data_IF_767855988769
#
_entry.id   IF_767855988769
#
_cell.length_a   1.000
_cell.length_b   1.000
_cell.length_c   1.000
_cell.angle_alpha   90.00
_cell.angle_beta   90.00
_cell.angle_gamma   90.00
#
_symmetry.space_group_name_H-M   'P 1'
#
loop_
_entity.id
_entity.type
_entity.pdbx_description
1 polymer ?
#
# COMPACT_ATOMS: atom_id res chain seq x y z
N UNK A 1 8.48 -7.69 7.66
CA UNK A 1 8.97 -8.42 6.53
C UNK A 1 9.47 -8.10 5.35
N UNK A 2 10.14 -9.20 4.90
CA UNK A 2 10.72 -9.00 3.86
C UNK A 2 10.14 -8.37 2.59
N UNK A 3 10.63 -7.25 1.83
CA UNK A 3 10.15 -6.75 0.46
C UNK A 3 9.57 -8.01 -0.72
N UNK A 4 10.39 -8.87 -0.43
CA UNK A 4 10.65 -10.34 -1.19
C UNK A 4 9.47 -11.62 -0.84
N UNK A 5 8.50 -11.24 0.17
CA UNK A 5 7.79 -12.47 1.02
C UNK A 5 6.34 -12.12 1.05
N UNK A 6 5.85 -12.40 -0.31
CA UNK A 6 4.63 -11.81 0.04
C UNK A 6 3.87 -12.80 0.84
N UNK A 7 4.39 -14.08 1.29
CA UNK A 7 3.59 -15.41 2.03
C UNK A 7 3.62 -15.19 3.19
N UNK A 8 4.57 -14.24 3.56
CA UNK A 8 5.16 -14.16 4.97
C UNK A 8 3.59 -12.82 5.31
N UNK A 9 3.01 -11.92 4.50
CA UNK A 9 2.19 -11.12 4.51
C UNK A 9 0.72 -11.55 4.92
N UNK A 10 0.58 -13.30 4.60
CA UNK A 10 -0.90 -13.52 5.02
C UNK A 10 -0.68 -14.32 6.76
N UNK A 11 0.70 -14.69 6.61
CA UNK A 11 0.81 -15.17 8.19
C UNK A 11 0.36 -14.09 9.12
N UNK A 12 1.43 -12.51 9.26
CA UNK A 12 1.48 -11.12 10.19
C UNK A 12 0.00 -11.15 9.89
N UNK A 13 -0.70 -10.96 8.67
CA UNK A 13 -2.15 -10.48 8.96
C UNK A 13 -3.26 -11.23 9.59
N UNK A 14 -2.99 -12.42 9.68
CA UNK A 14 -3.81 -13.58 10.48
C UNK A 14 -3.50 -13.42 12.27
N UNK A 15 -1.97 -12.86 12.84
CA UNK A 15 -1.78 -12.67 13.64
C UNK A 15 -2.52 -11.57 14.24
N UNK A 16 -2.01 -10.20 13.88
CA UNK A 16 -3.01 -9.27 13.83
C UNK A 16 -4.58 -9.24 14.22
N UNK A 17 -5.28 -10.54 13.31
CA UNK A 17 -6.36 -10.68 13.87
C UNK A 17 -6.68 -11.64 14.65
N UNK A 18 -6.33 -12.49 15.05
CA UNK A 18 -5.97 -13.06 15.94
C UNK A 18 -6.12 -11.94 17.37
N UNK A 19 -5.00 -10.94 17.38
CA UNK A 19 -5.01 -10.34 18.51
C UNK A 19 -6.10 -9.10 18.79
N UNK A 20 -6.81 -9.25 17.87
CA UNK A 20 -7.96 -8.36 17.55
C UNK A 20 -8.21 -6.89 17.33
N UNK A 21 -7.04 -7.46 15.89
CA UNK A 21 -7.33 -5.62 14.74
C UNK A 21 -8.82 -5.30 14.34
N UNK A 22 -9.17 -3.83 14.06
CA UNK A 22 -10.23 -3.97 13.64
C UNK A 22 -9.86 -3.60 11.99
N UNK A 23 -8.45 -2.90 11.97
CA UNK A 23 -8.08 -2.61 10.26
C UNK A 23 -7.13 -3.05 10.10
N UNK A 24 -6.79 -3.70 9.14
CA UNK A 24 -5.57 -3.69 8.45
C UNK A 24 -4.97 -2.93 7.93
N UNK A 25 -3.06 -2.94 7.61
CA UNK A 25 -2.31 -1.98 7.25
C UNK A 25 -1.59 -2.17 6.25
N UNK A 26 -1.62 -1.76 4.90
CA UNK A 26 -0.38 -2.49 4.27
C UNK A 26 1.23 -1.05 3.60
N UNK A 27 1.59 -1.14 3.55
CA UNK A 27 2.63 -0.06 4.39
C UNK A 27 3.85 -0.67 3.34
N UNK A 28 4.83 -0.30 2.47
CA UNK A 28 4.26 0.93 1.57
C UNK A 28 3.31 0.46 0.83
N UNK A 29 2.17 1.23 -0.16
CA UNK A 29 1.22 1.11 -0.79
C UNK A 29 1.43 1.20 -2.32
N UNK A 30 2.21 2.05 -3.22
CA UNK A 30 1.87 1.67 -4.68
C UNK A 30 2.67 0.47 -4.83
N UNK A 31 3.93 0.49 -4.54
CA UNK A 31 4.61 -0.71 -4.63
C UNK A 31 4.16 -2.37 -4.02
N UNK A 32 3.07 -2.39 -3.63
CA UNK A 32 2.31 -3.46 -3.30
C UNK A 32 0.66 -3.57 -2.97
N UNK A 33 0.51 -3.31 -4.37
CA UNK A 33 -1.04 -3.24 -4.62
C UNK A 33 -1.44 -4.50 -4.86
N UNK A 34 -0.37 -5.47 -4.89
CA UNK A 34 -0.48 -7.04 -5.11
C UNK A 34 -0.62 -7.73 -3.69
N UNK A 35 -0.08 -7.37 -2.82
CA UNK A 35 -0.42 -7.14 -1.31
C UNK A 35 -1.83 -6.82 -0.70
N UNK A 36 -2.08 -5.88 -0.88
CA UNK A 36 -3.19 -5.44 -0.83
C UNK A 36 -4.22 -6.08 -1.46
N UNK A 37 -4.26 -6.42 -2.64
CA UNK A 37 -5.59 -7.54 -3.22
C UNK A 37 -5.64 -8.78 -2.93
N UNK A 38 -4.42 -9.67 -2.43
CA UNK A 38 -3.88 -10.65 -1.08
C UNK A 38 -4.80 -10.67 0.00
N UNK A 39 -4.45 -9.75 0.89
CA UNK A 39 -5.32 -9.29 2.06
C UNK A 39 -6.85 -9.49 1.82
N UNK A 40 -7.46 -8.35 0.76
CA UNK A 40 -8.84 -8.49 0.54
C UNK A 40 -9.31 -9.67 -0.01
N UNK A 41 -8.74 -10.38 -0.77
CA UNK A 41 -9.30 -11.61 -0.81
C UNK A 41 -9.07 -12.70 0.47
N UNK A 42 -7.97 -12.62 1.28
CA UNK A 42 -7.62 -13.83 2.47
C UNK A 42 -8.37 -13.21 3.87
N UNK A 43 -8.81 -11.62 4.08
CA UNK A 43 -9.19 -11.35 5.59
C UNK A 43 -11.04 -10.81 5.28
N UNK A 44 -11.69 -10.64 6.50
CA UNK A 44 -12.78 -10.06 6.19
C UNK A 44 -12.85 -9.12 6.50
N UNK A 45 -11.74 -7.91 7.61
CA UNK A 45 -11.31 -6.91 7.68
C UNK A 45 -11.07 -6.04 6.63
N UNK A 46 -11.47 -4.31 7.32
CA UNK A 46 -10.94 -3.61 6.41
C UNK A 46 -9.58 -3.18 6.13
N UNK A 47 -9.31 -2.93 4.95
CA UNK A 47 -7.70 -2.86 4.52
C UNK A 47 -7.47 -1.59 4.48
N UNK A 48 -6.41 -0.76 5.24
CA UNK A 48 -6.19 0.22 4.48
C UNK A 48 -4.61 0.09 3.89
N UNK A 49 -4.50 1.56 3.45
CA UNK A 49 -2.94 1.01 2.71
C UNK A 49 -2.62 2.69 2.67
N UNK A 50 -1.25 2.45 3.28
CA UNK A 50 -0.52 3.88 3.74
C UNK A 50 0.83 4.07 2.31
N UNK A 51 0.15 5.12 0.93
CA UNK A 51 1.19 6.15 0.31
C UNK A 51 2.39 6.54 1.37
N UNK A 52 3.98 6.12 1.26
CA UNK A 52 4.46 6.38 1.82
C UNK A 52 5.39 7.65 1.33
N UNK A 53 6.37 8.26 2.39
CA UNK A 53 7.04 9.76 1.83
C UNK A 53 8.17 9.44 1.18
N UNK A 54 8.67 8.13 0.83
CA UNK A 54 9.26 7.96 -0.70
C UNK A 54 8.21 7.91 -1.70
N UNK A 55 7.16 7.93 -1.45
CA UNK A 55 5.91 7.62 -3.09
C UNK A 55 5.63 9.17 -3.09
N UNK A 56 5.37 9.59 -2.28
CA UNK A 56 5.14 10.98 -1.76
C UNK A 56 6.01 11.91 -2.93
N UNK A 57 7.88 11.80 -2.54
CA UNK A 57 8.76 12.60 -2.85
C UNK A 57 8.89 12.03 -4.26
N UNK A 58 8.51 10.86 -4.61
CA UNK A 58 8.96 10.59 -5.90
C UNK A 58 7.88 11.65 -7.11
N UNK A 59 6.96 11.61 -6.37
CA UNK A 59 5.90 12.08 -7.55
C UNK A 59 6.13 13.99 -7.38
N UNK A 60 6.32 14.31 -6.07
CA UNK A 60 6.56 15.79 -6.00
C UNK A 60 8.18 16.29 -6.94
N UNK A 61 9.36 15.18 -7.18
CA UNK A 61 9.94 15.45 -7.64
C UNK A 61 9.72 15.14 -9.28
N UNK A 62 9.12 14.55 -10.26
CA UNK A 62 8.79 14.65 -11.28
C UNK A 62 7.68 15.67 -11.63
N UNK A 63 6.84 15.99 -10.81
CA UNK A 63 6.23 17.16 -10.74
C UNK A 63 7.18 18.43 -11.37
N UNK A 64 8.28 18.50 -10.08
CA UNK A 64 9.32 19.79 -10.04
C UNK A 64 10.15 19.56 -10.79
N UNK A 65 10.44 18.73 -11.81
CA UNK A 65 11.11 18.44 -12.75
C UNK A 65 10.85 18.42 -14.41
N UNK A 66 9.02 18.65 -14.27
CA UNK A 66 7.92 18.36 -15.57
C UNK A 66 7.98 17.23 -16.06
N UNK A 67 8.27 16.23 -15.65
CA UNK A 67 8.81 14.75 -15.88
C UNK A 67 7.45 13.71 -16.26
N UNK A 68 6.42 14.43 -15.43
CA UNK A 68 5.17 14.13 -15.47
C UNK A 68 3.87 14.90 -14.97
N UNK A 69 2.85 14.62 -15.22
CA UNK A 69 1.65 16.01 -14.43
C UNK A 69 1.76 15.45 -13.27
N UNK A 70 1.93 16.05 -12.10
CA UNK A 70 2.27 15.61 -10.67
C UNK A 70 0.45 15.84 -10.15
N UNK A 71 -0.46 16.35 -10.67
CA UNK A 71 -1.60 16.39 -9.55
C UNK A 71 -2.22 14.92 -10.34
N UNK A 72 -2.10 14.74 -11.58
CA UNK A 72 -2.64 13.78 -12.53
C UNK A 72 -2.02 12.32 -11.93
N UNK A 73 -0.81 11.92 -11.63
CA UNK A 73 -0.50 11.27 -11.19
C UNK A 73 -0.41 10.95 -9.79
N UNK A 74 -0.52 11.97 -8.85
CA UNK A 74 -1.04 11.73 -7.52
C UNK A 74 -2.42 11.29 -7.40
N UNK A 75 -3.80 11.91 -8.12
CA UNK A 75 -4.88 11.05 -8.17
C UNK A 75 -4.93 10.03 -8.68
N UNK A 76 -4.06 9.80 -9.62
CA UNK A 76 -4.18 8.01 -10.12
C UNK A 76 -3.89 7.06 -9.43
N UNK A 77 -2.15 7.42 -8.73
CA UNK A 77 -1.60 6.69 -7.71
C UNK A 77 -2.96 6.19 -6.70
N UNK A 78 -3.51 7.20 -5.86
CA UNK A 78 -4.46 7.20 -5.41
C UNK A 78 -6.22 6.78 -5.61
N UNK A 79 -5.95 6.18 -7.26
CA UNK A 79 -7.17 5.74 -7.51
C UNK A 79 -6.51 4.26 -7.49
N UNK A 80 -5.43 3.96 -7.63
CA UNK A 80 -5.08 2.72 -7.90
C UNK A 80 -5.12 1.89 -6.57
N UNK A 81 -5.06 2.89 -5.56
CA UNK A 81 -4.99 1.60 -4.03
C UNK A 81 -6.52 1.98 -3.36
#
# INVERSE_FOLDING_TARGET
MNPANYREALVEVHEDESEGADILLVKPGLPYLDIIRLLQDNSPLPIAAYQVSGEYSMIKAGGVLKMIGEERVMMESLMCL
#
